data_IF_325773944068
#
_entry.id   IF_325773944068
#
_cell.length_a   1.000
_cell.length_b   1.000
_cell.length_c   1.000
_cell.angle_alpha   90.00
_cell.angle_beta   90.00
_cell.angle_gamma   90.00
#
_symmetry.space_group_name_H-M   'P 1'
#
loop_
_entity.id
_entity.type
_entity.pdbx_description
1 polymer ?
#
# COMPACT_ATOMS: atom_id res chain seq x y z
N UNK A 1 -13.03 -46.99 41.75
CA UNK A 1 -12.70 -46.26 40.40
C UNK A 1 -11.63 -44.99 40.91
N UNK A 2 -10.50 -45.54 40.20
CA UNK A 2 -9.39 -44.83 40.53
C UNK A 2 -8.69 -43.96 39.70
N UNK A 3 -9.43 -43.81 38.70
CA UNK A 3 -9.12 -43.10 37.13
C UNK A 3 -9.21 -41.56 37.37
N UNK A 4 -9.57 -40.77 38.82
CA UNK A 4 -9.76 -39.07 38.88
C UNK A 4 -8.52 -38.71 38.58
N UNK A 5 -7.78 -39.35 39.92
CA UNK A 5 -6.23 -39.02 40.65
C UNK A 5 -5.30 -38.93 39.14
N UNK A 6 -4.84 -40.13 38.62
CA UNK A 6 -4.11 -40.43 37.40
C UNK A 6 -4.34 -39.23 36.56
N UNK A 7 -5.29 -38.48 36.59
CA UNK A 7 -5.46 -37.35 35.47
C UNK A 7 -5.50 -36.59 35.84
N UNK A 8 -5.66 -35.72 37.17
CA UNK A 8 -5.63 -34.99 38.15
C UNK A 8 -3.70 -34.80 38.16
N UNK A 9 -2.94 -35.82 38.12
CA UNK A 9 -1.20 -35.85 38.62
C UNK A 9 -0.67 -35.32 36.97
N UNK A 10 -1.44 -36.06 36.16
CA UNK A 10 -1.17 -35.74 34.84
C UNK A 10 -0.95 -34.50 34.14
N UNK A 11 -2.06 -33.43 34.53
CA UNK A 11 -2.51 -32.02 34.19
C UNK A 11 -1.58 -31.36 35.15
N UNK A 12 -1.34 -31.92 36.17
CA UNK A 12 -0.17 -30.93 36.96
C UNK A 12 1.30 -31.01 36.81
N UNK A 13 1.50 -32.11 35.75
CA UNK A 13 2.90 -32.35 35.21
C UNK A 13 2.91 -31.65 34.10
N UNK A 14 1.59 -31.93 33.38
CA UNK A 14 1.71 -31.31 31.77
C UNK A 14 1.80 -29.23 32.43
N UNK A 15 0.63 -28.90 33.19
CA UNK A 15 1.57 -27.61 33.19
C UNK A 15 2.44 -27.25 33.88
N UNK A 16 3.07 -28.13 35.13
CA UNK A 16 4.58 -27.35 35.30
C UNK A 16 5.82 -27.40 34.35
N UNK A 17 5.41 -28.24 33.17
CA UNK A 17 6.29 -28.60 32.26
C UNK A 17 6.04 -27.01 31.28
N UNK A 18 5.02 -27.01 30.99
CA UNK A 18 4.99 -25.94 30.34
C UNK A 18 5.32 -24.59 30.92
N UNK A 19 5.26 -24.47 32.14
CA UNK A 19 5.51 -22.77 33.21
C UNK A 19 6.94 -23.21 32.97
N UNK A 20 7.80 -23.96 33.35
CA UNK A 20 9.08 -24.38 33.24
C UNK A 20 9.80 -23.80 32.05
N UNK A 21 8.89 -24.33 31.10
CA UNK A 21 9.53 -23.89 29.56
C UNK A 21 8.89 -22.15 29.05
N UNK A 22 8.01 -21.73 30.23
CA UNK A 22 7.82 -20.12 29.29
C UNK A 22 9.21 -19.26 30.57
N UNK A 23 9.63 -20.08 31.80
CA UNK A 23 10.20 -19.35 32.48
C UNK A 23 11.75 -19.29 32.02
N UNK A 24 12.00 -20.63 31.34
CA UNK A 24 13.28 -20.58 30.47
C UNK A 24 12.93 -19.86 29.02
N UNK A 25 12.45 -19.44 28.35
CA UNK A 25 11.83 -18.35 27.09
C UNK A 25 12.29 -17.22 27.76
N UNK A 26 11.91 -16.50 29.29
CA UNK A 26 11.96 -15.27 29.67
C UNK A 26 13.45 -15.20 30.25
N UNK A 27 14.19 -16.57 30.45
CA UNK A 27 15.20 -16.91 31.18
C UNK A 27 16.42 -16.68 29.65
N UNK A 28 16.56 -17.21 28.74
CA UNK A 28 17.57 -17.37 27.48
C UNK A 28 16.86 -16.93 26.62
N UNK A 29 16.95 -15.04 26.28
CA UNK A 29 16.69 -14.80 25.12
C UNK A 29 17.41 -14.85 24.01
N UNK A 30 16.94 -16.53 23.08
CA UNK A 30 17.23 -17.53 22.58
C UNK A 30 16.14 -18.36 22.25
N UNK A 31 15.36 -18.29 21.19
CA UNK A 31 14.19 -19.25 20.48
C UNK A 31 14.91 -20.74 20.07
N UNK A 32 13.88 -21.25 21.02
CA UNK A 32 14.44 -22.89 21.09
C UNK A 32 14.07 -23.44 19.56
N UNK A 33 14.79 -23.35 18.55
CA UNK A 33 14.23 -24.08 17.21
C UNK A 33 14.40 -25.90 17.49
N UNK A 34 13.88 -26.44 17.41
CA UNK A 34 13.54 -28.16 17.34
C UNK A 34 14.22 -28.52 16.20
N UNK A 35 15.47 -28.95 16.01
CA UNK A 35 16.09 -29.23 15.11
C UNK A 35 16.21 -30.69 14.78
N UNK A 36 15.73 -31.44 14.09
CA UNK A 36 15.71 -32.73 13.48
C UNK A 36 17.60 -33.14 12.64
N UNK A 37 18.10 -33.81 12.83
CA UNK A 37 19.11 -34.74 12.77
C UNK A 37 19.54 -34.20 11.46
N UNK A 38 21.25 -33.97 11.25
CA UNK A 38 21.89 -34.03 9.99
C UNK A 38 23.47 -33.27 9.85
N UNK A 39 24.34 -33.84 9.79
CA UNK A 39 25.32 -33.44 9.11
C UNK A 39 26.02 -32.26 9.54
N UNK A 40 27.65 -32.55 8.68
CA UNK A 40 28.72 -31.87 9.32
C UNK A 40 29.72 -31.03 8.49
N UNK A 41 30.73 -30.06 9.04
CA UNK A 41 31.59 -29.55 8.38
C UNK A 41 31.49 -28.28 7.55
N UNK A 42 31.80 -27.09 7.38
CA UNK A 42 33.44 -26.94 7.58
C UNK A 42 33.72 -25.33 8.40
N UNK A 43 34.65 -25.67 9.08
CA UNK A 43 35.54 -24.17 9.44
C UNK A 43 36.32 -23.15 8.96
N UNK A 44 36.22 -21.91 8.60
CA UNK A 44 37.29 -21.02 8.70
C UNK A 44 37.19 -19.73 8.60
N UNK A 45 37.50 -18.71 9.40
CA UNK A 45 38.23 -17.60 10.12
C UNK A 45 38.16 -16.63 9.08
N UNK A 46 38.17 -15.08 9.07
CA UNK A 46 38.76 -14.20 8.57
C UNK A 46 38.36 -12.89 9.51
N UNK A 47 39.15 -12.54 10.36
CA UNK A 47 39.25 -11.17 10.96
C UNK A 47 39.26 -9.86 10.01
N UNK A 48 38.72 -9.13 10.44
CA UNK A 48 39.21 -7.20 10.35
C UNK A 48 38.09 -6.51 10.98
N UNK A 49 38.45 -6.12 12.06
CA UNK A 49 38.04 -4.23 12.37
C UNK A 49 39.47 -3.24 12.85
N UNK A 50 39.65 -2.26 12.34
CA UNK A 50 39.12 -1.20 13.40
C UNK A 50 38.40 -0.24 12.11
N UNK A 51 37.81 1.11 12.61
CA UNK A 51 37.77 1.86 13.33
C UNK A 51 37.37 3.31 13.45
N UNK A 52 37.47 4.27 14.46
CA UNK A 52 36.57 5.13 14.38
C UNK A 52 37.46 6.59 14.08
N UNK A 53 36.70 7.48 13.75
CA UNK A 53 37.41 8.97 13.91
C UNK A 53 35.69 9.77 14.80
N UNK A 54 36.54 10.90 16.29
CA UNK A 54 35.70 11.64 16.48
C UNK A 54 36.27 13.18 16.45
N UNK A 55 35.68 13.94 16.20
CA UNK A 55 35.87 15.71 16.39
C UNK A 55 34.27 16.34 16.66
N UNK A 56 34.30 17.08 17.54
CA UNK A 56 33.51 18.61 17.12
C UNK A 56 32.01 18.52 17.76
N UNK A 57 32.55 18.34 19.36
CA UNK A 57 30.97 18.83 20.40
C UNK A 57 30.77 19.53 20.18
N UNK A 58 29.66 20.61 18.90
CA UNK A 58 29.00 21.76 18.99
C UNK A 58 27.66 21.48 19.01
N UNK A 59 27.12 22.28 19.99
CA UNK A 59 26.22 22.18 20.67
C UNK A 59 24.89 22.35 20.18
N UNK A 60 23.77 21.94 20.00
CA UNK A 60 22.51 21.30 19.24
C UNK A 60 21.72 22.93 18.61
N UNK A 61 22.01 23.93 19.67
CA UNK A 61 21.72 24.94 19.49
C UNK A 61 22.11 25.72 17.66
N UNK A 62 23.75 25.63 17.95
CA UNK A 62 24.68 26.79 17.18
C UNK A 62 24.56 26.03 15.54
N UNK A 63 24.19 24.54 15.39
CA UNK A 63 24.27 24.36 14.86
C UNK A 63 22.46 24.00 13.78
N UNK A 64 21.73 24.47 14.69
CA UNK A 64 20.21 25.04 14.54
C UNK A 64 20.13 26.61 13.75
N UNK A 65 20.76 27.64 14.71
CA UNK A 65 21.42 28.72 14.60
C UNK A 65 21.74 28.99 12.98
N UNK A 66 22.93 28.16 12.77
CA UNK A 66 23.61 28.42 11.20
C UNK A 66 22.85 27.54 9.84
N UNK A 67 21.84 27.06 10.65
CA UNK A 67 21.03 25.98 9.33
C UNK A 67 20.07 26.99 9.10
N UNK A 68 19.34 27.65 9.94
CA UNK A 68 18.32 28.57 9.87
C UNK A 68 18.89 29.98 8.73
N UNK A 69 19.76 30.44 8.94
CA UNK A 69 20.56 31.38 8.38
C UNK A 69 20.73 31.24 6.69
N UNK A 70 21.52 30.20 6.62
CA UNK A 70 21.76 29.41 5.38
C UNK A 70 20.71 29.31 4.47
N UNK A 71 19.48 29.05 4.75
CA UNK A 71 17.71 29.09 4.21
C UNK A 71 17.30 30.21 4.33
N UNK A 72 17.53 31.35 5.10
CA UNK A 72 17.20 32.76 4.57
C UNK A 72 17.90 33.02 3.58
N UNK A 73 19.11 32.65 3.27
CA UNK A 73 20.11 33.34 2.56
C UNK A 73 19.32 33.06 0.94
N UNK A 74 19.29 31.74 1.09
CA UNK A 74 18.37 30.81 -0.28
C UNK A 74 17.28 31.76 -0.15
N UNK A 75 16.65 32.31 0.25
CA UNK A 75 14.80 32.60 -0.05
C UNK A 75 15.39 34.10 -0.59
N UNK A 76 16.13 34.95 0.05
CA UNK A 76 15.93 36.09 -0.01
C UNK A 76 16.75 35.70 -1.96
N UNK A 77 17.60 35.14 -2.08
CA UNK A 77 18.24 35.51 -3.66
C UNK A 77 17.50 34.36 -4.80
N UNK A 78 16.07 33.74 -4.53
CA UNK A 78 15.06 33.51 -5.08
C UNK A 78 14.08 34.19 -5.66
N UNK A 79 13.30 35.61 -4.63
CA UNK A 79 12.06 36.09 -4.48
C UNK A 79 11.81 37.24 -5.71
N UNK A 80 11.76 36.56 -7.00
CA UNK A 80 11.33 37.33 -7.88
C UNK A 80 10.18 36.36 -8.85
N UNK A 81 9.20 36.44 -8.16
CA UNK A 81 7.60 36.06 -8.80
C UNK A 81 6.81 36.94 -8.79
N UNK A 82 6.33 38.22 -9.37
CA UNK A 82 5.47 39.13 -9.32
C UNK A 82 3.64 38.52 -9.02
N UNK A 83 2.93 38.69 -8.02
CA UNK A 83 1.25 38.35 -8.24
C UNK A 83 1.22 39.83 -8.46
N UNK A 84 0.30 40.10 -9.37
CA UNK A 84 -0.78 40.97 -9.57
C UNK A 84 -1.75 40.73 -9.02
N UNK A 85 -2.57 41.60 -7.57
CA UNK A 85 -3.63 41.87 -7.53
C UNK A 85 -4.95 42.04 -7.81
N UNK A 86 -5.79 41.72 -8.06
CA UNK A 86 -7.27 42.51 -8.43
C UNK A 86 -8.38 42.10 -7.57
N UNK A 87 -8.64 42.73 -6.49
CA UNK A 87 -9.58 44.29 -6.51
C UNK A 87 -10.98 43.16 -5.90
N UNK A 88 -11.22 42.86 -4.71
CA UNK A 88 -12.19 42.77 -3.32
C UNK A 88 -12.58 44.10 -3.12
N UNK A 89 -13.96 44.66 -3.52
CA UNK A 89 -14.72 45.42 -3.43
C UNK A 89 -15.74 45.69 -2.22
N UNK A 90 -15.53 45.96 -1.15
CA UNK A 90 -16.73 45.57 -0.18
C UNK A 90 -17.33 46.55 -0.19
N UNK A 91 -18.95 45.78 -0.33
CA UNK A 91 -20.01 46.71 -0.53
C UNK A 91 -21.05 46.48 1.09
N UNK A 92 -20.98 47.09 2.04
CA UNK A 92 -22.47 47.17 2.83
C UNK A 92 -23.24 48.26 2.24
N UNK A 93 -24.40 47.95 3.04
CA UNK A 93 -25.77 48.79 3.03
C UNK A 93 -26.59 47.48 1.96
N UNK A 94 -27.97 47.35 2.11
CA UNK A 94 -29.08 48.00 2.77
C UNK A 94 -29.85 47.25 3.49
N UNK A 95 -30.29 47.31 4.58
CA UNK A 95 -31.67 46.79 5.50
C UNK A 95 -32.86 47.63 5.02
N UNK A 96 -33.89 46.77 4.03
CA UNK A 96 -34.95 47.25 4.12
C UNK A 96 -35.95 45.88 3.68
N UNK A 97 -37.00 46.20 4.89
CA UNK A 97 -38.24 45.41 4.66
C UNK A 97 -39.20 45.02 3.68
N UNK A 98 -40.09 43.97 4.19
CA UNK A 98 -41.41 44.01 3.16
C UNK A 98 -41.20 43.50 1.52
N UNK A 99 -41.04 42.38 0.91
CA UNK A 99 -41.84 41.49 0.68
C UNK A 99 -41.80 40.07 -0.02
N UNK A 100 -43.18 39.69 0.70
CA UNK A 100 -43.56 38.12 0.24
C UNK A 100 -42.93 36.99 0.19
N UNK A 101 -42.74 35.92 1.31
CA UNK A 101 -42.04 34.66 1.27
C UNK A 101 -43.15 33.84 0.78
N UNK A 102 -43.25 33.25 -0.78
CA UNK A 102 -43.97 32.00 -1.27
C UNK A 102 -42.78 31.15 -0.23
N UNK A 103 -43.50 30.03 0.62
CA UNK A 103 -42.97 28.28 0.89
C UNK A 103 -43.15 27.74 -0.16
N UNK A 104 -41.89 27.90 -1.24
CA UNK A 104 -41.44 26.79 -1.95
C UNK A 104 -41.10 25.77 -1.51
N UNK A 105 -41.65 24.36 -1.12
CA UNK A 105 -41.21 23.40 -0.60
C UNK A 105 -40.23 22.45 -1.19
N UNK A 106 -39.19 22.04 -1.17
CA UNK A 106 -38.34 21.55 -1.68
C UNK A 106 -38.76 20.49 -2.62
N UNK A 107 -38.16 19.97 -3.78
CA UNK A 107 -38.57 19.25 -4.81
C UNK A 107 -38.09 17.84 -4.32
N UNK A 108 -39.26 16.85 -3.84
CA UNK A 108 -38.98 15.70 -3.44
C UNK A 108 -37.92 14.86 -4.95
N UNK A 109 -37.12 15.07 -4.88
CA UNK A 109 -36.33 14.24 -6.36
C UNK A 109 -36.40 13.17 -6.01
N UNK A 110 -37.10 12.51 -6.44
CA UNK A 110 -37.50 11.02 -6.91
C UNK A 110 -36.37 10.71 -8.32
N UNK A 111 -35.28 10.13 -7.33
CA UNK A 111 -33.94 9.03 -7.53
C UNK A 111 -34.53 8.38 -8.37
N UNK A 112 -34.49 8.56 -9.98
CA UNK A 112 -34.85 7.34 -10.71
C UNK A 112 -33.38 6.41 -10.95
N UNK A 113 -32.90 5.78 -10.09
CA UNK A 113 -31.60 4.97 -10.87
C UNK A 113 -31.57 4.38 -12.25
N UNK A 114 -32.25 4.81 -12.95
CA UNK A 114 -32.54 4.34 -14.78
C UNK A 114 -32.11 5.51 -15.31
N UNK A 115 -30.54 5.81 -15.19
CA UNK A 115 -29.40 6.44 -16.27
C UNK A 115 -28.29 5.88 -16.34
N UNK A 116 -28.47 4.64 -17.01
CA UNK A 116 -26.88 4.07 -17.66
C UNK A 116 -26.30 4.75 -18.39
N UNK A 117 -25.69 5.47 -17.69
CA UNK A 117 -24.16 6.37 -18.41
C UNK A 117 -23.71 5.19 -18.92
N UNK A 118 -23.47 5.47 -20.26
CA UNK A 118 -22.65 4.84 -21.66
C UNK A 118 -21.31 4.37 -21.08
N UNK A 119 -21.05 2.85 -20.46
CA UNK A 119 -19.68 3.35 -19.73
C UNK A 119 -18.55 3.68 -20.79
N UNK A 120 -17.10 4.31 -20.11
CA UNK A 120 -16.54 5.10 -20.79
C UNK A 120 -15.12 3.76 -21.74
N UNK A 121 -14.99 4.62 -23.08
CA UNK A 121 -14.37 3.36 -23.85
C UNK A 121 -13.00 2.98 -23.26
N UNK A 122 -12.40 2.10 -23.02
CA UNK A 122 -11.06 1.43 -22.31
C UNK A 122 -10.33 1.66 -23.42
N UNK A 123 -9.17 2.60 -23.06
CA UNK A 123 -7.93 3.16 -23.93
C UNK A 123 -7.61 1.67 -24.59
N UNK A 124 -7.04 1.83 -26.29
CA UNK A 124 -6.42 0.85 -26.77
C UNK A 124 -5.00 1.04 -27.61
N UNK A 125 -5.06 2.36 -27.13
CA UNK A 125 -3.52 3.19 -28.09
C UNK A 125 -2.27 2.34 -27.97
N UNK A 126 -1.40 2.17 -28.65
CA UNK A 126 -0.07 2.08 -28.31
C UNK A 126 0.38 3.51 -27.23
N UNK A 127 1.56 2.51 -26.64
CA UNK A 127 2.48 3.50 -25.77
C UNK A 127 2.95 2.90 -24.29
N UNK A 128 3.33 3.79 -23.81
CA UNK A 128 3.76 3.46 -22.56
C UNK A 128 2.57 2.45 -21.82
N UNK A 129 3.42 1.63 -20.43
CA UNK A 129 2.31 1.24 -19.75
C UNK A 129 3.34 1.55 -18.56
N UNK A 130 2.57 2.61 -17.29
CA UNK A 130 3.50 2.45 -16.30
C UNK A 130 3.14 1.52 -15.27
N UNK A 131 3.88 0.25 -15.03
CA UNK A 131 3.22 -0.50 -14.28
C UNK A 131 4.42 -0.26 -12.84
N UNK A 132 3.81 -0.40 -11.75
CA UNK A 132 4.42 -1.00 -10.30
C UNK A 132 4.87 -2.40 -10.31
N UNK A 133 5.71 -2.26 -9.16
CA UNK A 133 5.83 -3.51 -8.46
C UNK A 133 7.04 -2.89 -6.66
N UNK A 134 7.22 -3.53 -5.78
CA UNK A 134 7.76 -3.68 -5.41
C UNK A 134 9.11 -3.87 -4.75
N UNK A 135 9.47 -3.13 -3.91
CA UNK A 135 10.72 -3.59 -2.91
C UNK A 135 10.93 -2.83 -1.82
N UNK A 136 11.55 -4.12 -1.58
CA UNK A 136 11.89 -4.62 0.56
C UNK A 136 13.11 -3.89 0.63
N UNK A 137 13.27 -2.86 2.22
CA UNK A 137 14.57 -2.20 2.68
C UNK A 137 14.39 -2.31 3.99
N UNK A 138 15.26 -2.48 4.82
CA UNK A 138 15.65 -2.96 6.35
C UNK A 138 15.85 -4.14 6.24
N UNK A 139 15.63 -5.18 7.19
CA UNK A 139 15.88 -5.48 7.84
C UNK A 139 15.17 -6.60 9.12
N UNK A 140 14.15 -7.43 9.08
CA UNK A 140 13.16 -8.23 10.19
C UNK A 140 11.98 -7.13 10.59
N UNK A 141 12.26 -6.45 11.92
CA UNK A 141 11.35 -5.67 12.17
C UNK A 141 11.33 -4.07 11.89
N UNK A 142 12.11 -4.14 10.49
CA UNK A 142 12.70 -2.30 10.07
C UNK A 142 12.26 -2.77 8.60
N UNK A 143 11.75 -3.77 8.31
CA UNK A 143 11.37 -4.36 7.23
C UNK A 143 10.26 -3.20 6.48
N UNK A 144 10.48 -2.49 5.21
CA UNK A 144 9.84 -1.92 4.62
C UNK A 144 9.43 -1.83 3.43
N UNK A 145 8.27 -1.63 2.45
CA UNK A 145 8.11 -1.66 1.04
C UNK A 145 8.07 -0.47 0.49
N UNK A 146 8.70 -0.62 -0.61
CA UNK A 146 8.53 1.19 -1.64
C UNK A 146 8.07 0.29 -2.62
N UNK A 147 6.97 1.12 -3.65
CA UNK A 147 6.46 0.74 -5.06
C UNK A 147 7.73 1.64 -5.77
N UNK A 148 8.22 0.31 -6.92
CA UNK A 148 9.25 1.08 -8.13
C UNK A 148 8.10 1.29 -9.41
N UNK A 149 8.37 2.37 -10.14
CA UNK A 149 7.65 2.64 -11.23
C UNK A 149 8.21 1.56 -12.18
N UNK A 150 7.93 1.17 -13.53
CA UNK A 150 8.47 0.58 -14.33
C UNK A 150 7.48 0.79 -15.77
N UNK A 151 8.32 0.90 -16.62
CA UNK A 151 7.71 0.93 -18.30
C UNK A 151 7.90 -0.50 -18.60
N UNK A 152 7.06 -0.48 -19.63
CA UNK A 152 6.75 -1.32 -20.79
C UNK A 152 6.00 -0.79 -22.11
N UNK A 153 6.52 -1.11 -23.19
CA UNK A 153 5.67 -0.90 -24.52
C UNK A 153 5.03 -1.63 -24.40
N UNK A 154 3.95 -0.68 -25.08
CA UNK A 154 2.49 -1.78 -25.17
C UNK A 154 2.61 -1.74 -26.93
N UNK A 155 2.27 -2.44 -27.65
CA UNK A 155 1.36 -2.51 -29.13
C UNK A 155 0.01 -1.92 -29.71
N UNK A 156 -0.23 -1.43 -28.45
CA UNK A 156 -1.80 -1.29 -28.45
C UNK A 156 -2.62 -2.23 -27.49
N UNK A 157 -3.59 -2.32 -27.84
CA UNK A 157 -4.85 -3.15 -27.38
C UNK A 157 -5.44 -2.85 -25.89
N UNK A 158 -6.58 -3.64 -25.35
CA UNK A 158 -7.24 -3.50 -24.41
C UNK A 158 -6.08 -3.27 -22.81
N UNK A 159 -5.76 -2.05 -22.49
CA UNK A 159 -5.31 -1.74 -21.67
C UNK A 159 -5.45 -2.05 -20.24
N UNK A 160 -6.59 -2.84 -19.79
CA UNK A 160 -6.62 -3.28 -18.67
C UNK A 160 -5.97 -4.64 -18.29
N UNK A 161 -6.66 -5.57 -19.87
CA UNK A 161 -5.52 -6.88 -19.60
C UNK A 161 -4.61 -6.89 -19.76
N UNK A 162 -3.63 -5.83 -20.48
CA UNK A 162 -1.95 -5.65 -20.79
C UNK A 162 -1.53 -5.21 -19.17
N UNK A 163 -2.33 -4.66 -18.42
CA UNK A 163 -1.69 -3.86 -17.23
C UNK A 163 -1.56 -5.36 -16.32
N UNK A 164 -3.12 -6.08 -15.99
CA UNK A 164 -2.99 -7.59 -15.09
C UNK A 164 -2.59 -8.28 -15.92
N UNK A 165 -1.99 -8.74 -16.67
CA UNK A 165 -1.66 -10.17 -17.66
C UNK A 165 0.04 -9.40 -17.08
N UNK A 166 0.25 -8.18 -17.27
CA UNK A 166 2.04 -8.05 -16.98
C UNK A 166 1.91 -7.98 -15.28
N UNK A 167 1.04 -7.41 -14.56
CA UNK A 167 1.21 -7.91 -13.11
C UNK A 167 1.21 -9.54 -12.64
N UNK A 168 0.40 -10.05 -13.14
CA UNK A 168 0.43 -11.17 -13.11
C UNK A 168 1.70 -12.33 -13.08
N UNK A 169 2.45 -12.09 -14.43
CA UNK A 169 3.70 -12.38 -14.93
C UNK A 169 5.06 -11.61 -14.61
N UNK A 170 4.94 -10.52 -13.65
CA UNK A 170 5.51 -10.30 -12.69
C UNK A 170 6.57 -9.33 -13.40
N UNK A 171 8.18 -9.10 -12.49
CA UNK A 171 9.11 -8.30 -13.39
C UNK A 171 10.62 -9.04 -13.78
N UNK A 172 10.43 -8.94 -14.95
CA UNK A 172 11.48 -9.13 -16.06
C UNK A 172 12.94 -9.84 -15.30
N UNK A 173 13.74 -10.42 -15.90
CA UNK A 173 15.30 -11.02 -15.26
C UNK A 173 15.88 -9.88 -14.54
N UNK A 174 15.94 -8.92 -15.75
CA UNK A 174 16.82 -7.51 -15.24
C UNK A 174 16.39 -6.65 -14.12
N UNK A 175 15.17 -6.92 -13.42
CA UNK A 175 14.19 -6.00 -12.87
C UNK A 175 14.56 -6.75 -11.55
N UNK A 176 13.89 -8.46 -11.54
CA UNK A 176 14.38 -8.76 -9.98
C UNK A 176 15.87 -8.86 -9.51
N UNK A 177 16.97 -9.16 -10.44
CA UNK A 177 18.67 -8.34 -10.22
C UNK A 177 18.33 -7.17 -9.67
N UNK A 178 17.70 -6.58 -10.10
CA UNK A 178 17.75 -5.10 -9.13
C UNK A 178 16.58 -4.98 -7.64
N UNK A 179 16.45 -6.51 -7.67
CA UNK A 179 15.45 -6.34 -6.09
C UNK A 179 14.43 -6.56 -6.22
N UNK A 180 13.85 -6.25 -7.47
CA UNK A 180 12.35 -5.91 -7.61
C UNK A 180 11.78 -7.11 -7.62
N UNK A 181 10.30 -7.26 -7.13
CA UNK A 181 9.82 -8.06 -6.30
C UNK A 181 7.83 -7.69 -6.77
N UNK A 182 7.80 -9.15 -7.00
CA UNK A 182 5.57 -9.02 -7.38
C UNK A 182 5.06 -9.25 -6.31
N UNK A 183 4.21 -8.74 -5.25
CA UNK A 183 3.04 -9.25 -4.34
C UNK A 183 2.45 -9.96 -5.33
N UNK A 184 1.66 -9.75 -6.50
CA UNK A 184 1.01 -10.02 -7.46
C UNK A 184 1.11 -11.86 -7.30
N UNK A 185 -0.47 -12.79 -7.27
CA UNK A 185 0.08 -14.40 -7.41
C UNK A 185 0.21 -14.46 -9.29
N UNK A 186 0.93 -15.44 -9.03
CA UNK A 186 0.87 -15.77 -10.88
C UNK A 186 -0.04 -17.22 -11.13
N UNK A 187 -0.71 -16.83 -10.02
CA UNK A 187 -2.17 -17.69 -10.33
C UNK A 187 -3.73 -16.95 -10.25
N UNK A 188 -3.05 -15.57 -10.21
CA UNK A 188 -4.24 -14.42 -9.89
C UNK A 188 -5.50 -14.62 -11.23
N UNK A 189 -6.68 -15.00 -11.64
CA UNK A 189 -6.89 -14.45 -12.50
C UNK A 189 -8.31 -13.20 -12.34
N UNK A 190 -8.82 -13.00 -13.03
CA UNK A 190 -9.65 -12.13 -13.41
C UNK A 190 -10.90 -12.30 -14.19
N UNK A 191 -11.94 -11.74 -14.01
CA UNK A 191 -13.18 -11.93 -15.30
C UNK A 191 -12.92 -11.16 -16.34
N UNK A 192 -13.43 -11.22 -17.52
CA UNK A 192 -13.41 -10.26 -18.43
C UNK A 192 -14.09 -9.19 -19.21
N UNK A 193 -15.84 -9.24 -18.07
CA UNK A 193 -16.34 -8.47 -18.39
C UNK A 193 -16.35 -7.32 -17.57
N UNK A 194 -15.12 -6.76 -17.26
CA UNK A 194 -15.02 -5.62 -16.34
C UNK A 194 -14.93 -4.10 -17.34
N UNK A 195 -15.55 -3.03 -16.65
CA UNK A 195 -15.87 -1.47 -17.41
C UNK A 195 -15.63 -0.75 -16.64
N UNK A 196 -15.43 0.58 -17.30
CA UNK A 196 -15.91 1.73 -16.58
C UNK A 196 -16.78 2.22 -16.80
N UNK A 197 -17.60 3.01 -15.45
CA UNK A 197 -18.72 3.38 -15.49
C UNK A 197 -18.33 4.51 -14.54
N UNK A 198 -18.87 6.01 -15.03
CA UNK A 198 -18.43 7.29 -14.68
C UNK A 198 -17.07 7.35 -14.01
N UNK A 199 -16.01 7.00 -14.84
CA UNK A 199 -14.75 6.64 -14.60
C UNK A 199 -14.77 6.01 -13.29
N UNK A 200 -15.42 5.01 -12.87
CA UNK A 200 -14.41 3.84 -11.54
C UNK A 200 -15.02 2.69 -12.41
N UNK A 201 -13.32 1.79 -12.38
CA UNK A 201 -13.18 0.32 -12.81
C UNK A 201 -13.83 -0.55 -11.72
N UNK A 202 -14.90 -1.14 -12.53
CA UNK A 202 -15.81 -2.15 -11.95
C UNK A 202 -14.59 -3.21 -12.56
N UNK A 203 -14.24 -4.09 -11.44
CA UNK A 203 -13.24 -5.40 -11.52
C UNK A 203 -12.93 -6.19 -10.20
N UNK A 204 -13.51 -7.63 -10.85
CA UNK A 204 -13.22 -8.68 -10.36
C UNK A 204 -12.45 -9.40 -10.57
N UNK A 205 -11.92 -9.96 -9.23
CA UNK A 205 -10.92 -10.69 -9.15
C UNK A 205 -10.83 -12.12 -8.69
N UNK A 206 -10.13 -12.95 -8.98
CA UNK A 206 -10.07 -14.67 -8.14
C UNK A 206 -10.28 -14.25 -6.45
N UNK A 207 -10.13 -15.41 -5.72
CA UNK A 207 -9.56 -14.97 -4.44
C UNK A 207 -8.31 -15.51 -3.74
N UNK A 208 -7.30 -16.10 -5.15
CA UNK A 208 -5.97 -15.94 -5.33
C UNK A 208 -5.10 -14.83 -4.88
N UNK A 209 -5.99 -13.43 -5.44
CA UNK A 209 -5.56 -12.05 -4.32
C UNK A 209 -5.17 -12.20 -3.00
N UNK A 210 -6.11 -12.92 -2.11
CA UNK A 210 -5.79 -13.02 -0.79
C UNK A 210 -5.02 -14.05 -0.16
N UNK A 211 -5.06 -14.95 -1.21
CA UNK A 211 -4.10 -16.50 -0.66
C UNK A 211 -2.71 -16.42 -0.03
N UNK A 212 -2.14 -16.95 1.11
CA UNK A 212 -1.44 -17.24 1.46
C UNK A 212 -0.13 -15.35 1.67
N UNK A 213 -1.35 -14.29 1.92
CA UNK A 213 -0.99 -13.05 2.73
C UNK A 213 -1.37 -12.71 3.84
N UNK A 214 -0.63 -12.17 4.92
CA UNK A 214 -1.01 -11.17 5.82
C UNK A 214 -1.39 -10.01 5.42
N UNK A 215 -1.83 -9.49 6.21
CA UNK A 215 -2.27 -7.80 6.13
C UNK A 215 -1.43 -6.92 5.36
N UNK A 216 -0.09 -6.93 6.15
CA UNK A 216 1.09 -5.92 5.22
C UNK A 216 1.17 -6.49 3.50
N UNK A 217 1.29 -7.58 3.51
CA UNK A 217 1.57 -8.25 2.04
C UNK A 217 0.09 -7.65 1.17
N UNK A 218 -0.98 -7.98 2.00
CA UNK A 218 -2.54 -7.29 1.11
C UNK A 218 -2.34 -5.90 0.51
N UNK A 219 -2.37 -5.22 1.58
CA UNK A 219 -1.93 -3.63 1.50
C UNK A 219 -1.04 -3.51 0.10
N UNK A 220 0.10 -4.11 0.20
CA UNK A 220 1.44 -4.23 -1.04
C UNK A 220 0.63 -5.06 -2.32
N UNK A 221 -0.44 -5.51 -2.09
CA UNK A 221 -0.88 -6.34 -3.33
C UNK A 221 -1.92 -5.48 -3.86
N UNK A 222 -2.93 -4.15 -3.15
CA UNK A 222 -3.93 -3.72 -3.35
C UNK A 222 -3.15 -2.20 -4.04
N UNK A 223 -2.58 -2.05 -3.10
CA UNK A 223 -1.17 -0.45 -3.60
C UNK A 223 -0.65 -0.54 -5.40
N UNK A 224 0.21 -2.17 -5.80
CA UNK A 224 0.86 -2.45 -6.21
C UNK A 224 -0.32 -2.21 -7.60
N UNK A 225 -1.51 -2.80 -7.73
CA UNK A 225 -2.71 -3.32 -8.57
C UNK A 225 -3.34 -1.74 -8.36
N UNK A 226 -3.56 -1.05 -7.70
CA UNK A 226 -4.30 0.23 -7.62
C UNK A 226 -3.71 1.50 -8.64
N UNK A 227 -2.24 1.16 -8.20
CA UNK A 227 -1.11 2.18 -8.76
C UNK A 227 -1.04 2.05 -10.52
N UNK A 228 -0.78 0.75 -10.69
CA UNK A 228 -1.13 0.21 -11.78
C UNK A 228 -1.69 0.95 -12.82
N UNK A 229 -3.06 0.84 -12.32
CA UNK A 229 -4.55 0.82 -13.04
C UNK A 229 -4.92 2.55 -13.17
N UNK A 230 -4.85 2.78 -12.14
CA UNK A 230 -5.26 4.00 -11.86
C UNK A 230 -3.77 5.21 -12.58
N UNK A 231 -2.56 4.57 -12.75
CA UNK A 231 -1.63 5.95 -13.82
C UNK A 231 -2.07 5.42 -15.45
N UNK A 232 -2.69 4.47 -15.73
CA UNK A 232 -2.59 3.69 -16.80
C UNK A 232 -4.26 4.16 -17.45
N UNK A 233 -4.75 4.30 -16.78
CA UNK A 233 -6.61 4.13 -16.88
C UNK A 233 -7.14 6.09 -16.71
N UNK A 234 -8.07 6.51 -17.63
CA UNK A 234 -8.67 7.60 -17.22
C UNK A 234 -9.94 7.40 -15.85
N UNK A 235 -9.13 6.66 -15.03
CA UNK A 235 -10.05 6.48 -13.89
C UNK A 235 -9.81 6.94 -12.18
N UNK A 236 -10.51 7.44 -11.75
CA UNK A 236 -11.01 8.16 -10.41
C UNK A 236 -11.06 7.10 -8.90
N UNK A 237 -11.08 5.26 -9.39
CA UNK A 237 -11.00 4.64 -8.36
C UNK A 237 -11.59 3.32 -9.21
N UNK A 238 -11.56 2.40 -7.89
CA UNK A 238 -11.53 1.21 -8.87
C UNK A 238 -12.07 -0.08 -7.89
N UNK A 239 -13.64 -0.28 -8.28
CA UNK A 239 -14.28 -1.08 -7.24
C UNK A 239 -14.06 -2.56 -7.31
N UNK A 240 -13.58 -2.99 -6.86
CA UNK A 240 -12.93 -4.53 -6.56
C UNK A 240 -14.21 -5.13 -6.14
N UNK A 241 -14.37 -6.46 -7.08
CA UNK A 241 -14.88 -7.43 -6.12
C UNK A 241 -14.13 -9.14 -6.31
N UNK A 242 -14.18 -10.54 -5.09
CA UNK A 242 -13.64 -11.15 -5.42
C UNK A 242 -14.54 -12.62 -6.01
N UNK A 243 -14.46 -12.94 -6.72
CA UNK A 243 -15.31 -14.22 -7.01
C UNK A 243 -16.46 -13.36 -7.55
N UNK A 244 -16.63 -12.27 -8.22
CA UNK A 244 -18.13 -11.39 -8.61
C UNK A 244 -18.77 -10.87 -7.36
N UNK A 245 -18.14 -11.03 -6.57
CA UNK A 245 -18.79 -10.65 -5.04
C UNK A 245 -18.15 -9.47 -4.26
N UNK A 246 -19.12 -8.73 -3.75
CA UNK A 246 -18.46 -7.66 -3.16
C UNK A 246 -17.76 -7.90 -1.41
N UNK A 247 -16.50 -7.80 -1.27
CA UNK A 247 -15.87 -7.65 0.02
C UNK A 247 -15.68 -6.07 0.65
N UNK A 248 -15.76 -6.29 2.04
CA UNK A 248 -15.28 -4.95 2.86
C UNK A 248 -13.94 -5.78 3.52
N UNK A 249 -13.53 -6.44 3.43
CA UNK A 249 -12.14 -7.03 3.74
C UNK A 249 -11.65 -8.21 3.03
N UNK A 250 -10.10 -8.30 2.87
CA UNK A 250 -9.62 -9.49 2.35
C UNK A 250 -8.80 -10.22 3.44
N UNK A 251 -8.25 -11.65 2.92
CA UNK A 251 -7.86 -11.92 3.98
C UNK A 251 -8.08 -12.99 5.14
N UNK A 252 -7.54 -13.93 5.62
CA UNK A 252 -8.29 -14.76 6.77
C UNK A 252 -8.19 -13.72 8.34
N UNK A 253 -7.16 -12.73 8.52
CA UNK A 253 -6.85 -11.97 8.87
C UNK A 253 -8.11 -10.50 8.58
N UNK A 254 -8.69 -10.60 7.84
CA UNK A 254 -9.74 -9.73 7.63
C UNK A 254 -9.37 -7.89 7.45
N UNK A 255 -8.21 -7.66 6.67
CA UNK A 255 -7.62 -6.29 6.59
C UNK A 255 -8.30 -5.62 5.89
N UNK A 256 -9.23 -4.63 6.52
CA UNK A 256 -10.52 -3.70 5.69
C UNK A 256 -10.13 -3.30 4.39
N UNK A 257 -10.89 -3.41 3.67
CA UNK A 257 -11.15 -2.46 2.28
C UNK A 257 -11.90 -1.70 1.69
N UNK A 258 -11.91 -0.44 1.83
CA UNK A 258 -12.85 0.51 0.93
C UNK A 258 -13.54 0.38 -0.12
N UNK A 259 -14.83 0.55 -0.44
CA UNK A 259 -16.05 0.48 -1.19
C UNK A 259 -15.17 0.80 -2.54
N UNK A 260 -14.23 1.86 -3.09
CA UNK A 260 -13.61 2.27 -3.83
C UNK A 260 -11.94 2.15 -3.18
N UNK A 261 -11.12 1.42 -4.36
CA UNK A 261 -9.79 1.81 -4.23
C UNK A 261 -9.15 2.92 -4.49
N UNK A 262 -8.15 3.84 -4.16
CA UNK A 262 -7.62 4.95 -4.34
C UNK A 262 -6.06 4.48 -4.59
N UNK A 263 -5.61 5.41 -4.81
CA UNK A 263 -3.64 5.95 -4.61
C UNK A 263 -4.08 6.28 -2.95
N UNK A 264 -3.17 5.40 -2.48
CA UNK A 264 -2.81 5.35 -1.30
C UNK A 264 -1.55 6.25 -0.80
N UNK A 265 -0.87 7.47 -0.22
CA UNK A 265 0.40 7.95 -0.13
C UNK A 265 1.08 6.79 0.42
N UNK A 266 1.96 6.31 -0.79
CA UNK A 266 3.41 5.52 -0.84
C UNK A 266 4.53 6.25 -1.33
N UNK A 267 5.56 6.27 -0.51
CA UNK A 267 7.02 5.92 -1.38
C UNK A 267 6.99 5.56 -2.60
N UNK A 268 7.46 6.23 -3.70
CA UNK A 268 7.58 5.80 -5.24
C UNK A 268 9.19 5.59 -5.58
N UNK A 269 9.67 4.54 -5.89
CA UNK A 269 10.97 4.66 -6.41
C UNK A 269 11.07 4.87 -7.90
N UNK A 270 11.52 5.52 -9.04
CA UNK A 270 11.81 5.38 -10.35
C UNK A 270 13.16 5.58 -10.47
N UNK A 271 13.69 4.75 -11.50
CA UNK A 271 15.02 4.37 -12.29
C UNK A 271 15.32 4.96 -13.88
#
# INVERSE_FOLDING_TARGET
MPDSEKRKNLIFILTGIIFTLVLLDKSTGSGFSLSGTGFQGFRNIGKMSPEFYSKGNLNHKELMDQAEDEILGELLQNGDVRVSSENENSIEEDLNEDDLVPVLEPPLASVNFENESPPTPIPTDKGELSLYFLKFYGKGSKSHSRLVKVLRLSKGGDRVKLILNSLIAGPVSQEKEKGILNSIPQNLHYDGDYRIEEGILKLSLSSDLERGAGPELLKDRIDQLTYSLMENLPIRGIQLRINGKFVRSLGGEGMPLPSLLTKNPRKIVVF
#
